data_IF_721409412442
#
_entry.id   IF_721409412442
#
_cell.length_a   1.000
_cell.length_b   1.000
_cell.length_c   1.000
_cell.angle_alpha   90.00
_cell.angle_beta   90.00
_cell.angle_gamma   90.00
#
_symmetry.space_group_name_H-M   'P 1'
#
loop_
_entity.id
_entity.type
_entity.pdbx_description
1 polymer ?
#
# COMPACT_ATOMS: atom_id res chain seq x y z
N UNK A 1 -39.23 -51.04 25.37
CA UNK A 1 -38.27 -50.20 25.40
C UNK A 1 -39.39 -49.23 26.11
N UNK A 2 -39.46 -48.74 27.74
CA UNK A 2 -40.51 -48.15 28.38
C UNK A 2 -39.96 -46.70 27.80
N UNK A 3 -41.17 -45.79 27.96
CA UNK A 3 -41.59 -44.62 27.20
C UNK A 3 -40.33 -43.75 28.27
N UNK A 4 -40.06 -43.74 29.60
CA UNK A 4 -39.24 -43.39 30.27
C UNK A 4 -37.85 -43.05 30.25
N UNK A 5 -37.23 -44.04 29.39
CA UNK A 5 -35.85 -44.90 28.69
C UNK A 5 -35.95 -44.26 27.61
N UNK A 6 -36.96 -44.35 26.28
CA UNK A 6 -36.92 -43.42 25.44
C UNK A 6 -36.52 -41.68 25.46
N UNK A 7 -37.31 -41.33 26.53
CA UNK A 7 -37.10 -40.11 26.35
C UNK A 7 -35.74 -39.60 27.35
N UNK A 8 -35.04 -40.48 28.39
CA UNK A 8 -34.20 -40.16 29.04
C UNK A 8 -32.85 -40.50 27.66
N UNK A 9 -33.07 -41.37 26.95
CA UNK A 9 -31.88 -41.40 25.43
C UNK A 9 -31.65 -40.54 24.69
N UNK A 10 -32.76 -39.83 24.60
CA UNK A 10 -33.59 -38.76 23.60
C UNK A 10 -32.72 -37.14 24.09
N UNK A 11 -33.24 -36.95 25.53
CA UNK A 11 -32.43 -36.38 26.18
C UNK A 11 -30.53 -35.97 26.11
N UNK A 12 -30.07 -37.40 26.84
CA UNK A 12 -28.82 -37.42 26.61
C UNK A 12 -27.96 -36.98 25.12
N UNK A 13 -28.88 -38.07 24.00
CA UNK A 13 -28.29 -37.43 22.64
C UNK A 13 -28.24 -35.90 22.76
N UNK A 14 -29.18 -35.11 22.87
CA UNK A 14 -29.59 -33.76 22.73
C UNK A 14 -28.91 -32.93 23.38
N UNK A 15 -27.84 -33.30 24.51
CA UNK A 15 -26.75 -32.92 25.43
C UNK A 15 -25.47 -33.03 25.03
N UNK A 16 -25.42 -34.30 24.25
CA UNK A 16 -24.58 -34.66 23.70
C UNK A 16 -23.95 -33.82 22.25
N UNK A 17 -24.76 -33.49 21.34
CA UNK A 17 -25.35 -32.66 20.28
C UNK A 17 -24.89 -31.83 20.79
N UNK A 18 -25.11 -30.95 21.91
CA UNK A 18 -25.08 -29.31 22.32
C UNK A 18 -23.74 -29.40 22.75
N UNK A 19 -23.27 -30.18 23.98
CA UNK A 19 -21.46 -30.37 24.05
C UNK A 19 -20.94 -30.08 22.70
N UNK A 20 -20.93 -30.75 21.84
CA UNK A 20 -19.74 -30.91 20.39
C UNK A 20 -20.31 -29.47 19.72
N UNK A 21 -21.41 -28.65 19.85
CA UNK A 21 -21.09 -27.47 18.31
C UNK A 21 -20.22 -26.46 19.52
N UNK A 22 -20.60 -26.58 21.28
CA UNK A 22 -19.69 -25.58 21.98
C UNK A 22 -18.43 -25.65 22.17
N UNK A 23 -17.80 -27.39 21.43
CA UNK A 23 -16.27 -27.26 20.92
C UNK A 23 -15.33 -27.10 19.73
N UNK A 24 -16.15 -26.18 18.83
CA UNK A 24 -16.02 -26.26 17.70
C UNK A 24 -14.62 -24.61 17.90
N UNK A 25 -13.61 -25.09 17.23
CA UNK A 25 -12.66 -23.69 17.66
C UNK A 25 -13.02 -22.75 16.76
N UNK A 26 -12.96 -21.84 16.91
CA UNK A 26 -13.49 -20.61 16.22
C UNK A 26 -12.24 -20.61 14.81
N UNK A 27 -12.73 -20.19 13.52
CA UNK A 27 -11.83 -20.60 12.64
C UNK A 27 -11.30 -18.69 12.50
N UNK A 28 -10.28 -18.23 13.45
CA UNK A 28 -9.64 -17.21 13.24
C UNK A 28 -8.72 -16.97 12.23
N UNK A 29 -8.82 -15.66 11.50
CA UNK A 29 -7.91 -15.66 10.11
C UNK A 29 -6.86 -15.43 10.90
N UNK A 30 -5.81 -16.13 10.34
CA UNK A 30 -4.02 -15.88 10.68
C UNK A 30 -3.62 -14.99 9.91
N UNK A 31 -3.58 -14.04 10.15
CA UNK A 31 -2.84 -12.95 9.73
C UNK A 31 -1.21 -13.31 8.70
N UNK A 32 -0.85 -14.22 8.45
CA UNK A 32 0.46 -14.85 8.05
C UNK A 32 1.42 -13.92 8.70
N UNK A 33 2.33 -13.65 8.22
CA UNK A 33 3.98 -13.34 9.11
C UNK A 33 3.37 -11.54 8.45
N UNK A 34 4.07 -10.66 9.51
CA UNK A 34 4.66 -9.62 9.03
C UNK A 34 5.36 -9.28 7.40
N UNK A 35 4.76 -8.66 6.25
CA UNK A 35 5.47 -8.73 5.07
C UNK A 35 5.34 -6.64 5.31
N UNK A 36 6.97 -6.38 5.44
CA UNK A 36 7.38 -5.08 5.64
C UNK A 36 8.19 -3.96 4.41
N UNK A 37 8.29 -5.52 3.11
CA UNK A 37 8.53 -5.16 1.84
C UNK A 37 8.57 -3.70 1.68
N UNK A 38 9.57 -2.58 1.69
CA UNK A 38 9.48 -1.36 1.34
C UNK A 38 9.93 -1.19 -0.30
N UNK A 39 8.45 -0.21 -0.72
CA UNK A 39 8.56 0.33 -2.31
C UNK A 39 8.72 1.78 -1.92
N UNK A 40 9.40 2.44 -3.28
CA UNK A 40 9.28 3.88 -3.77
C UNK A 40 8.61 3.82 -4.77
N UNK A 41 7.95 4.97 -5.14
CA UNK A 41 7.29 5.59 -6.52
C UNK A 41 7.97 6.14 -7.10
N UNK A 42 8.74 6.08 -7.49
CA UNK A 42 10.27 6.36 -8.23
C UNK A 42 9.47 7.53 -9.79
N UNK A 43 8.42 7.57 -10.39
CA UNK A 43 7.61 8.03 -11.25
C UNK A 43 6.66 8.51 -11.28
N UNK A 44 6.02 9.71 -11.35
CA UNK A 44 4.32 10.02 -11.14
C UNK A 44 4.45 11.98 -11.85
N UNK A 45 2.90 12.19 -11.43
CA UNK A 45 3.09 13.44 -11.94
C UNK A 45 1.87 13.25 -13.16
N UNK A 46 2.11 14.42 -14.30
CA UNK A 46 1.92 14.23 -15.88
C UNK A 46 1.49 15.93 -15.74
N UNK A 47 1.15 16.20 -17.16
CA UNK A 47 0.69 17.29 -17.72
C UNK A 47 -1.18 17.76 -17.42
N UNK A 48 -1.23 19.24 -16.91
CA UNK A 48 -2.05 19.46 -16.55
C UNK A 48 -2.56 20.63 -17.73
N UNK A 49 -3.69 20.71 -18.44
CA UNK A 49 -3.99 21.90 -19.62
C UNK A 49 -4.95 23.14 -18.91
N UNK A 50 -5.05 24.22 -19.43
CA UNK A 50 -6.07 25.05 -18.89
C UNK A 50 -5.91 26.58 -20.17
N UNK A 51 -6.64 26.42 -20.90
CA UNK A 51 -6.90 27.41 -22.17
C UNK A 51 -5.39 27.49 -22.73
N UNK A 52 -4.80 28.54 -22.66
CA UNK A 52 -3.29 28.64 -23.35
C UNK A 52 -2.34 28.10 -22.14
N UNK A 53 -2.19 28.00 -21.27
CA UNK A 53 -1.11 27.10 -20.53
C UNK A 53 -1.04 25.55 -19.81
N UNK A 54 -0.11 24.58 -19.95
CA UNK A 54 0.28 23.77 -19.77
C UNK A 54 1.16 23.41 -18.66
N UNK A 55 0.37 22.78 -17.34
CA UNK A 55 1.20 22.94 -16.17
C UNK A 55 1.94 21.44 -16.20
N UNK A 56 2.94 21.32 -16.21
CA UNK A 56 4.07 20.00 -16.04
C UNK A 56 4.14 19.77 -14.45
N UNK A 57 3.79 18.34 -14.18
CA UNK A 57 3.74 18.55 -12.80
C UNK A 57 4.45 16.62 -12.20
N UNK A 58 5.57 16.84 -11.35
CA UNK A 58 5.81 15.13 -11.09
C UNK A 58 5.76 14.87 -9.33
N UNK A 59 5.06 14.42 -9.06
CA UNK A 59 5.00 13.72 -7.83
C UNK A 59 6.68 13.55 -6.77
N UNK A 60 7.00 14.06 -5.74
CA UNK A 60 7.91 14.56 -5.24
C UNK A 60 8.93 13.15 -5.21
N UNK A 61 10.21 12.98 -5.70
CA UNK A 61 11.20 12.35 -5.39
C UNK A 61 11.96 12.34 -4.13
N UNK A 62 12.16 11.48 -3.21
CA UNK A 62 13.00 11.73 -2.20
C UNK A 62 14.69 11.52 -2.51
N UNK A 63 14.37 10.63 -3.67
CA UNK A 63 16.00 10.49 -3.97
C UNK A 63 16.60 11.23 -5.39
N UNK A 64 15.63 11.85 -6.19
CA UNK A 64 16.11 12.92 -6.85
C UNK A 64 17.26 13.86 -6.46
N UNK A 65 18.00 13.87 -7.24
CA UNK A 65 19.22 14.77 -7.07
C UNK A 65 20.33 14.36 -7.77
N UNK A 66 21.49 15.19 -8.05
CA UNK A 66 23.15 14.71 -8.52
C UNK A 66 23.68 13.91 -7.32
N UNK A 67 23.74 12.02 -8.32
CA UNK A 67 25.10 11.50 -7.92
C UNK A 67 26.48 11.71 -8.53
N UNK A 68 27.31 11.68 -7.81
CA UNK A 68 29.12 11.91 -8.11
C UNK A 68 30.10 10.68 -7.70
N UNK A 69 30.41 10.00 -8.78
CA UNK A 69 31.54 8.77 -8.73
C UNK A 69 32.31 8.80 -9.52
N UNK A 70 33.50 8.13 -9.41
CA UNK A 70 34.44 7.67 -10.42
C UNK A 70 34.79 8.40 -11.53
N UNK A 71 34.32 9.96 -11.27
CA UNK A 71 34.73 10.74 -12.80
C UNK A 71 33.06 10.70 -13.52
N UNK A 72 32.35 10.08 -12.93
CA UNK A 72 30.68 10.64 -13.47
C UNK A 72 29.92 11.28 -13.08
N UNK A 73 28.96 11.83 -13.55
CA UNK A 73 27.65 12.51 -12.72
C UNK A 73 26.43 11.96 -13.45
N UNK A 74 25.63 11.41 -12.36
CA UNK A 74 24.38 11.28 -12.50
C UNK A 74 23.46 12.10 -12.21
N UNK A 75 22.73 13.06 -13.11
CA UNK A 75 21.46 13.75 -12.60
C UNK A 75 20.49 12.72 -11.97
N UNK A 76 20.12 12.42 -10.86
CA UNK A 76 18.79 11.63 -10.65
C UNK A 76 17.28 12.39 -10.52
N UNK A 77 16.54 11.77 -11.01
CA UNK A 77 14.77 11.72 -10.83
C UNK A 77 14.62 12.98 -12.42
N UNK A 78 12.93 13.13 -12.30
CA UNK A 78 12.13 13.02 -13.52
C UNK A 78 12.43 14.28 -14.36
N UNK A 79 13.12 15.03 -13.85
CA UNK A 79 13.38 16.07 -14.43
C UNK A 79 15.10 16.81 -14.80
N UNK A 80 15.65 15.67 -14.36
CA UNK A 80 17.03 15.53 -14.52
C UNK A 80 17.59 14.96 -16.00
N UNK A 81 18.83 16.49 -16.29
CA UNK A 81 19.13 16.37 -17.92
C UNK A 81 18.49 17.01 -18.98
N UNK A 82 17.43 17.95 -18.31
CA UNK A 82 16.62 19.43 -18.97
C UNK A 82 17.75 20.42 -18.73
N UNK A 83 18.28 20.37 -19.59
CA UNK A 83 19.41 21.39 -19.31
C UNK A 83 18.00 23.14 -19.50
N UNK A 84 17.34 23.30 -18.36
CA UNK A 84 16.78 24.52 -18.59
C UNK A 84 17.05 25.76 -18.62
N UNK A 85 16.45 26.17 -20.00
CA UNK A 85 17.05 26.90 -21.29
C UNK A 85 16.25 28.38 -19.82
N UNK A 86 16.71 28.78 -19.08
CA UNK A 86 15.76 29.37 -18.69
C UNK A 86 15.95 31.19 -19.52
N UNK A 87 14.86 31.44 -20.50
CA UNK A 87 14.89 32.75 -20.91
C UNK A 87 13.74 33.35 -19.79
N UNK A 88 14.39 34.28 -18.99
CA UNK A 88 14.48 35.01 -18.05
C UNK A 88 13.83 36.57 -18.55
N UNK A 89 11.94 36.58 -18.13
CA UNK A 89 11.59 37.60 -18.53
C UNK A 89 11.74 38.25 -16.75
N UNK A 90 11.33 38.31 -15.96
CA UNK A 90 11.38 38.97 -14.75
C UNK A 90 12.25 38.27 -13.48
N UNK A 91 12.26 39.58 -12.45
CA UNK A 91 13.43 39.24 -11.60
C UNK A 91 13.39 38.41 -10.66
N UNK A 92 14.34 37.25 -10.43
CA UNK A 92 14.67 35.41 -10.30
C UNK A 92 15.19 36.39 -8.76
N UNK A 93 14.42 35.97 -7.84
CA UNK A 93 15.26 36.27 -6.64
C UNK A 93 15.60 34.27 -6.21
N UNK A 94 16.79 34.17 -6.10
CA UNK A 94 17.44 32.79 -5.43
C UNK A 94 17.59 33.69 -3.89
N UNK A 95 17.25 32.36 -3.29
CA UNK A 95 17.81 32.37 -1.94
C UNK A 95 18.95 31.31 -1.76
#
# INVERSE_FOLDING_TARGET
MNRKMILTLLMLSLLAGALAVIHTPAAAQTGGGYDLTWSTIDNGGGSATGGAYTLNGTIGQADAGTLIGNGYTLAGGYWSGSATMYHVYLPLVLK
#
